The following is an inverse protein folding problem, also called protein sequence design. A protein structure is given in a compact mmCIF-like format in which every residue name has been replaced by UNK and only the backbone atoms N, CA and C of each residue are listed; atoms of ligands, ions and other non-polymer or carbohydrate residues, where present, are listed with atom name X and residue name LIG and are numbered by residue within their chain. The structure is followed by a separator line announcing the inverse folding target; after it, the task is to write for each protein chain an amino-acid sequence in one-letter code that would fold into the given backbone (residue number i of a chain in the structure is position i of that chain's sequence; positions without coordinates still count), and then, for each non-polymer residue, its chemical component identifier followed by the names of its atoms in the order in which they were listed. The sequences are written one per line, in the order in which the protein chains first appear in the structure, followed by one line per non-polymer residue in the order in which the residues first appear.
data_IF_954626741288
#
_entry.id   IF_954626741288
#
_cell.length_a   1.000
_cell.length_b   1.000
_cell.length_c   1.000
_cell.angle_alpha   90.00
_cell.angle_beta   90.00
_cell.angle_gamma   90.00
#
_symmetry.space_group_name_H-M   'P 1'
#
loop_
_entity.id
_entity.type
_entity.pdbx_description
1 polymer ?
#
# COMPACT_ATOMS: atom_id res chain seq x y z
N UNK A 1 -65.95 -0.53 -47.51
CA UNK A 1 -65.52 -0.06 -48.11
C UNK A 1 -65.21 1.54 -47.13
N UNK A 2 -64.24 1.41 -45.90
CA UNK A 2 -62.95 1.49 -45.61
C UNK A 2 -62.42 3.05 -45.86
N UNK A 3 -63.01 3.58 -44.63
CA UNK A 3 -62.68 4.92 -44.82
C UNK A 3 -61.32 4.90 -43.57
N UNK A 4 -60.13 4.81 -43.80
CA UNK A 4 -58.86 4.62 -43.65
C UNK A 4 -57.87 4.64 -44.37
N UNK A 5 -56.98 5.80 -44.85
CA UNK A 5 -55.80 6.38 -45.65
C UNK A 5 -55.27 7.48 -46.03
N UNK A 6 -56.12 8.31 -45.66
CA UNK A 6 -55.77 10.09 -45.87
C UNK A 6 -54.66 10.46 -44.43
N UNK A 7 -54.69 10.19 -43.24
CA UNK A 7 -53.74 10.36 -42.16
C UNK A 7 -52.67 9.72 -41.90
N UNK A 8 -52.51 8.64 -42.47
CA UNK A 8 -51.04 7.37 -41.94
C UNK A 8 -50.16 8.85 -42.87
N UNK A 9 -50.39 8.65 -44.31
CA UNK A 9 -49.06 9.26 -45.30
C UNK A 9 -48.56 11.00 -44.63
N UNK A 10 -49.72 11.18 -43.84
CA UNK A 10 -49.37 12.68 -43.62
C UNK A 10 -48.00 12.57 -42.13
N UNK A 11 -48.73 11.31 -41.53
CA UNK A 11 -47.71 11.63 -40.20
C UNK A 11 -46.42 10.94 -40.62
N UNK A 12 -46.19 10.17 -41.43
CA UNK A 12 -45.13 8.91 -42.30
C UNK A 12 -44.26 10.50 -43.00
N UNK A 13 -45.15 11.22 -43.75
CA UNK A 13 -44.10 12.24 -44.54
C UNK A 13 -43.86 13.58 -43.19
N UNK A 14 -45.10 13.34 -42.23
CA UNK A 14 -43.80 14.52 -41.31
C UNK A 14 -42.51 13.97 -40.20
N UNK A 15 -43.05 12.20 -39.85
CA UNK A 15 -42.12 11.81 -38.80
C UNK A 15 -40.37 11.59 -40.22
N UNK A 16 -40.70 11.70 -41.53
CA UNK A 16 -39.27 11.36 -42.37
C UNK A 16 -38.71 12.53 -42.19
N UNK A 17 -39.33 13.95 -42.61
CA UNK A 17 -38.81 15.52 -42.39
C UNK A 17 -38.51 15.77 -40.74
N UNK A 18 -39.06 15.01 -39.84
CA UNK A 18 -38.28 15.48 -38.72
C UNK A 18 -36.90 14.37 -38.25
N UNK A 19 -37.24 13.48 -38.74
CA UNK A 19 -36.05 12.45 -39.11
C UNK A 19 -34.33 13.01 -40.27
N UNK A 20 -34.87 13.67 -40.90
CA UNK A 20 -34.08 14.38 -41.97
C UNK A 20 -33.56 15.38 -41.27
N UNK A 21 -34.26 16.33 -40.88
CA UNK A 21 -33.65 17.71 -39.84
C UNK A 21 -32.88 17.26 -38.74
N UNK A 22 -33.37 15.90 -37.68
CA UNK A 22 -32.59 15.42 -37.07
C UNK A 22 -30.88 15.02 -36.88
N UNK A 23 -31.37 14.03 -38.84
CA UNK A 23 -30.03 13.66 -39.00
C UNK A 23 -29.23 15.08 -39.56
N UNK A 24 -29.67 16.29 -40.64
CA UNK A 24 -29.14 17.30 -40.57
C UNK A 24 -28.53 18.10 -39.45
N UNK A 25 -29.06 18.18 -38.54
CA UNK A 25 -28.50 18.92 -37.35
C UNK A 25 -27.40 18.18 -36.73
N UNK A 26 -27.33 17.21 -36.59
CA UNK A 26 -26.13 16.57 -36.12
C UNK A 26 -24.92 16.84 -35.99
N UNK A 27 -24.18 17.89 -35.38
CA UNK A 27 -23.12 18.47 -35.08
C UNK A 27 -22.29 17.17 -35.11
N UNK A 28 -21.36 17.35 -35.96
CA UNK A 28 -19.97 16.13 -35.91
C UNK A 28 -19.54 15.92 -35.00
N UNK A 29 -19.32 15.09 -34.54
CA UNK A 29 -18.89 14.59 -32.94
C UNK A 29 -17.34 14.91 -33.50
N UNK A 30 -16.68 15.95 -33.03
CA UNK A 30 -15.70 16.11 -32.84
C UNK A 30 -14.68 15.35 -31.97
N UNK A 31 -13.62 14.66 -32.49
CA UNK A 31 -12.86 13.68 -31.39
C UNK A 31 -12.53 15.12 -30.20
N UNK A 32 -12.58 14.80 -29.28
CA UNK A 32 -11.54 15.15 -28.16
C UNK A 32 -10.56 14.77 -27.96
N UNK A 33 -9.79 13.72 -27.96
CA UNK A 33 -8.57 13.25 -27.93
C UNK A 33 -7.92 13.04 -29.47
N UNK A 34 -7.16 13.86 -29.82
CA UNK A 34 -6.60 14.28 -31.42
C UNK A 34 -5.05 13.79 -30.81
N UNK A 35 -4.16 13.54 -29.84
CA UNK A 35 -2.53 12.96 -29.86
C UNK A 35 -2.53 12.36 -30.69
N UNK A 36 -1.19 12.59 -31.38
CA UNK A 36 -0.34 11.84 -32.95
C UNK A 36 -0.40 10.16 -32.48
N UNK A 37 -0.47 10.13 -31.00
CA UNK A 37 0.14 8.65 -29.91
C UNK A 37 -0.91 7.73 -29.71
N UNK A 38 -1.14 6.85 -29.39
CA UNK A 38 -2.32 6.30 -28.70
C UNK A 38 -1.58 5.72 -27.13
N UNK A 39 -2.48 5.98 -26.20
CA UNK A 39 -1.74 5.10 -25.40
C UNK A 39 -1.28 3.92 -25.47
N UNK A 40 -1.52 2.76 -26.15
CA UNK A 40 -0.26 2.13 -26.08
C UNK A 40 0.96 2.47 -26.70
N UNK A 41 0.91 3.37 -27.90
CA UNK A 41 2.79 3.79 -28.20
C UNK A 41 2.91 4.31 -27.25
N UNK A 42 2.63 5.55 -26.94
CA UNK A 42 3.21 5.72 -25.63
C UNK A 42 3.69 4.64 -24.87
N UNK A 43 3.24 3.80 -24.27
CA UNK A 43 3.57 2.69 -23.15
C UNK A 43 4.71 1.93 -23.96
N UNK A 44 4.52 1.67 -25.13
CA UNK A 44 5.93 1.41 -25.68
C UNK A 44 6.67 2.12 -25.93
N UNK A 45 7.27 3.11 -26.34
CA UNK A 45 8.39 4.42 -26.18
C UNK A 45 8.66 4.35 -24.33
N UNK A 46 7.77 4.78 -23.56
CA UNK A 46 8.43 4.31 -22.23
C UNK A 46 9.23 2.96 -22.00
N UNK A 47 8.85 2.03 -21.71
CA UNK A 47 8.97 0.85 -22.00
C UNK A 47 10.44 0.31 -22.36
N UNK A 48 10.41 0.66 -23.76
CA UNK A 48 11.50 0.49 -24.73
C UNK A 48 12.85 1.54 -24.61
N UNK A 49 11.98 2.56 -24.12
CA UNK A 49 13.33 3.89 -23.91
C UNK A 49 14.27 3.77 -22.39
N UNK A 50 14.76 5.04 -22.31
CA UNK A 50 15.74 5.00 -21.17
C UNK A 50 15.05 4.47 -19.97
N UNK A 51 15.68 3.59 -19.08
CA UNK A 51 15.56 2.65 -17.95
C UNK A 51 14.49 3.74 -17.20
N UNK A 52 14.98 4.46 -16.56
CA UNK A 52 14.40 6.10 -15.68
C UNK A 52 12.87 6.16 -16.29
N UNK A 53 12.72 5.88 -17.41
CA UNK A 53 11.09 6.43 -17.77
C UNK A 53 9.95 5.89 -17.37
N UNK A 54 10.40 4.26 -17.35
CA UNK A 54 9.35 3.06 -17.26
C UNK A 54 9.12 3.90 -15.16
N UNK A 55 10.03 4.08 -14.42
CA UNK A 55 10.22 4.96 -13.54
C UNK A 55 9.89 5.81 -12.65
N UNK A 56 10.08 6.64 -13.48
CA UNK A 56 9.34 8.29 -14.03
C UNK A 56 7.73 8.32 -13.92
N UNK A 57 7.24 6.94 -14.79
CA UNK A 57 6.20 6.95 -14.84
C UNK A 57 4.89 5.91 -14.18
N UNK A 58 5.63 4.72 -13.81
CA UNK A 58 4.87 3.97 -13.43
C UNK A 58 5.26 3.70 -12.24
N UNK A 59 6.68 3.83 -11.89
CA UNK A 59 7.07 4.01 -10.43
C UNK A 59 7.84 2.32 -9.77
N UNK A 60 7.93 2.02 -11.30
CA UNK A 60 8.23 0.31 -11.39
C UNK A 60 9.37 0.47 -12.72
N UNK A 61 10.28 -0.36 -12.29
CA UNK A 61 11.39 -0.80 -13.89
C UNK A 61 10.36 -1.76 -14.36
N UNK A 62 10.70 -1.70 -15.80
CA UNK A 62 10.45 -2.02 -17.23
C UNK A 62 10.28 -3.48 -16.98
N UNK A 63 11.41 -4.06 -16.43
CA UNK A 63 11.25 -5.28 -16.56
C UNK A 63 10.57 -5.96 -15.28
N UNK A 64 10.33 -5.14 -14.26
CA UNK A 64 8.79 -5.33 -12.99
C UNK A 64 7.41 -4.83 -13.96
N UNK A 65 7.46 -4.00 -14.42
CA UNK A 65 6.05 -3.97 -15.24
C UNK A 65 5.94 -5.07 -15.96
N UNK A 66 6.81 -5.56 -16.87
CA UNK A 66 6.31 -6.70 -17.61
C UNK A 66 6.04 -7.66 -16.76
N UNK A 67 6.55 -7.98 -15.49
CA UNK A 67 6.81 -9.40 -14.51
C UNK A 67 5.41 -9.50 -14.01
N UNK A 68 4.79 -8.28 -13.95
CA UNK A 68 3.68 -7.73 -12.87
C UNK A 68 2.26 -7.93 -13.95
N UNK A 69 2.73 -7.67 -15.42
CA UNK A 69 1.46 -7.49 -16.56
C UNK A 69 1.41 -9.33 -16.51
N UNK A 70 2.78 -9.67 -16.88
CA UNK A 70 2.37 -11.54 -17.17
C UNK A 70 2.23 -12.00 -16.07
N UNK A 71 2.29 -12.12 -14.88
CA UNK A 71 1.67 -12.45 -13.34
C UNK A 71 0.01 -12.70 -13.43
N UNK A 72 -0.47 -10.95 -13.77
CA UNK A 72 -1.97 -10.90 -14.14
C UNK A 72 -2.46 -11.78 -15.11
N UNK A 73 -1.81 -11.45 -16.18
CA UNK A 73 -2.33 -11.77 -17.49
C UNK A 73 -2.34 -13.82 -17.38
N UNK A 74 -1.46 -14.17 -16.86
CA UNK A 74 -1.34 -15.91 -17.00
C UNK A 74 -2.06 -16.04 -15.72
N UNK A 75 -2.50 -15.60 -14.54
CA UNK A 75 -3.88 -15.92 -13.44
C UNK A 75 -5.39 -15.45 -14.09
N UNK A 76 -4.76 -15.10 -15.49
CA UNK A 76 -6.21 -14.72 -15.97
C UNK A 76 -6.85 -13.51 -15.37
N UNK A 77 -6.35 -12.79 -14.68
CA UNK A 77 -6.43 -11.87 -13.51
C UNK A 77 -7.32 -10.65 -14.50
N UNK A 78 -6.37 -10.15 -15.43
CA UNK A 78 -6.62 -8.91 -16.72
C UNK A 78 -6.37 -9.43 -17.73
N UNK A 79 -7.11 -9.33 -18.96
CA UNK A 79 -6.65 -9.71 -20.20
C UNK A 79 -6.48 -8.40 -21.47
N UNK A 80 -6.25 -8.51 -22.77
CA UNK A 80 -6.04 -7.59 -23.31
C UNK A 80 -7.69 -8.00 -23.99
N UNK A 81 -8.36 -6.69 -23.91
CA UNK A 81 -9.55 -6.96 -25.29
C UNK A 81 -9.11 -6.00 -26.83
N UNK A 82 -10.40 -5.50 -27.21
CA UNK A 82 -9.90 -5.45 -28.78
C UNK A 82 -9.60 -4.34 -29.14
N UNK A 83 -9.52 -3.25 -27.99
CA UNK A 83 -9.50 -1.73 -27.93
C UNK A 83 -8.22 -1.33 -26.75
N UNK A 84 -7.95 -1.99 -26.24
CA UNK A 84 -6.77 -1.80 -25.01
C UNK A 84 -5.97 -3.43 -24.41
N UNK A 85 -4.92 -2.90 -24.68
CA UNK A 85 -3.91 -4.35 -24.55
C UNK A 85 -3.91 -4.48 -22.78
N UNK A 86 -3.24 -5.56 -22.29
CA UNK A 86 -2.97 -5.71 -20.99
C UNK A 86 -1.78 -4.62 -20.65
N UNK A 87 -1.08 -4.33 -21.12
CA UNK A 87 0.06 -3.76 -21.10
C UNK A 87 -0.63 -1.72 -20.70
N UNK A 88 -1.35 -1.29 -21.46
CA UNK A 88 -1.95 -0.36 -21.77
C UNK A 88 -2.91 -0.03 -20.26
N UNK A 89 -3.73 -1.13 -19.40
CA UNK A 89 -4.46 -1.42 -18.65
C UNK A 89 -3.77 -1.04 -17.29
N UNK A 90 -2.55 -1.96 -17.34
CA UNK A 90 -2.06 -1.87 -16.38
C UNK A 90 -0.82 -0.49 -16.19
N UNK A 91 -1.06 -0.02 -17.22
CA UNK A 91 0.60 1.54 -17.30
C UNK A 91 -1.07 2.59 -16.68
N UNK A 92 -1.86 2.68 -16.98
CA UNK A 92 -3.35 3.36 -16.68
C UNK A 92 -3.29 3.20 -14.82
N UNK A 93 -3.43 2.05 -14.68
CA UNK A 93 -3.50 1.90 -13.12
C UNK A 93 -2.19 2.70 -12.22
N UNK A 94 -1.14 2.12 -12.79
CA UNK A 94 0.29 1.88 -11.96
C UNK A 94 0.87 4.07 -12.56
N UNK A 95 0.36 4.35 -13.24
CA UNK A 95 0.44 5.89 -13.78
C UNK A 95 -0.77 6.94 -12.68
N UNK A 96 -1.90 6.43 -12.97
CA UNK A 96 -2.73 6.55 -11.92
C UNK A 96 -2.61 6.68 -10.73
N UNK A 97 -1.93 5.62 -9.80
CA UNK A 97 -1.71 5.17 -8.41
C UNK A 97 -0.48 6.08 -8.09
N UNK A 98 0.51 5.75 -8.70
CA UNK A 98 1.52 6.20 -9.03
C UNK A 98 1.94 7.71 -8.65
N UNK A 99 1.22 8.51 -9.51
CA UNK A 99 1.09 9.86 -9.41
C UNK A 99 0.13 10.50 -8.07
N UNK A 100 -1.01 9.74 -8.11
CA UNK A 100 -2.76 10.51 -7.87
C UNK A 100 -2.94 11.53 -8.76
N UNK A 101 -3.01 10.94 -9.80
CA UNK A 101 -3.73 11.91 -10.94
C UNK A 101 -5.35 11.50 -11.14
N UNK A 102 -5.97 12.89 -11.18
CA UNK A 102 -7.33 12.55 -11.71
C UNK A 102 -7.51 11.71 -12.96
N UNK A 103 -9.05 11.04 -12.77
CA UNK A 103 -9.12 10.04 -14.10
C UNK A 103 -9.34 11.18 -15.28
N UNK A 104 -9.69 12.29 -15.28
CA UNK A 104 -9.68 13.17 -16.62
C UNK A 104 -8.00 13.59 -17.37
N UNK A 105 -7.30 13.01 -16.52
CA UNK A 105 -5.97 13.53 -16.04
C UNK A 105 -5.13 12.07 -17.32
N UNK A 106 -5.81 11.31 -16.57
CA UNK A 106 -5.73 9.55 -17.46
C UNK A 106 -6.49 9.27 -18.41
N UNK A 107 -7.09 10.03 -18.88
CA UNK A 107 -8.04 10.27 -20.08
C UNK A 107 -7.49 10.94 -21.57
N UNK A 108 -7.01 12.06 -20.70
CA UNK A 108 -6.12 12.75 -21.66
C UNK A 108 -4.28 12.51 -22.27
N UNK A 109 -3.95 11.58 -21.28
CA UNK A 109 -2.90 11.05 -21.35
C UNK A 109 -2.47 9.58 -22.46
N UNK A 110 -3.82 8.68 -21.74
CA UNK A 110 -3.84 7.64 -22.77
C UNK A 110 -4.66 7.86 -23.83
N UNK A 111 -5.56 8.93 -24.35
CA UNK A 111 -6.34 9.20 -25.05
C UNK A 111 -7.38 8.30 -24.91
N UNK A 112 -8.15 7.99 -24.01
CA UNK A 112 -9.47 6.90 -23.84
C UNK A 112 -10.45 8.03 -23.19
N UNK A 113 -11.88 7.31 -23.36
CA UNK A 113 -12.76 8.00 -22.31
C UNK A 113 -13.03 7.76 -21.05
N UNK A 114 -13.60 8.80 -19.95
CA UNK A 114 -13.15 9.07 -18.81
C UNK A 114 -13.97 7.68 -18.23
N UNK A 115 -15.09 7.41 -18.49
CA UNK A 115 -15.71 5.73 -18.75
C UNK A 115 -14.48 4.64 -18.45
N UNK A 116 -14.32 4.67 -19.81
CA UNK A 116 -13.04 3.63 -20.28
C UNK A 116 -11.71 3.41 -19.16
N UNK A 117 -11.13 4.78 -18.65
CA UNK A 117 -10.28 4.97 -17.75
C UNK A 117 -10.90 4.27 -16.72
N UNK A 118 -11.86 4.40 -16.06
CA UNK A 118 -12.67 4.19 -14.94
C UNK A 118 -12.45 2.02 -14.73
N UNK A 119 -13.42 2.13 -15.94
CA UNK A 119 -13.76 0.55 -16.01
C UNK A 119 -12.11 -0.68 -15.80
N UNK A 120 -10.98 0.11 -17.00
CA UNK A 120 -9.82 -0.74 -16.54
C UNK A 120 -9.22 -0.69 -15.82
N UNK A 121 -8.68 0.86 -14.85
CA UNK A 121 -8.54 0.90 -13.35
C UNK A 121 -9.10 -0.09 -12.01
N UNK A 122 -10.47 -0.20 -12.29
CA UNK A 122 -11.13 -0.75 -11.69
C UNK A 122 -11.20 -2.60 -11.95
N UNK A 123 -10.33 -3.03 -13.11
CA UNK A 123 -10.65 -4.09 -13.37
C UNK A 123 -9.10 -4.54 -12.41
N UNK A 124 -8.01 -3.67 -13.12
CA UNK A 124 -6.75 -3.85 -12.82
C UNK A 124 -6.29 -3.70 -11.34
N UNK A 125 -7.24 -3.07 -10.61
CA UNK A 125 -7.30 -3.01 -9.11
C UNK A 125 -8.01 -4.32 -8.42
N UNK A 126 -8.92 -4.25 -9.46
CA UNK A 126 -9.62 -6.11 -8.32
C UNK A 126 -8.84 -7.12 -8.85
N UNK A 127 -8.14 -7.45 -10.21
CA UNK A 127 -6.78 -8.33 -10.35
C UNK A 127 -5.89 -7.91 -9.57
N UNK A 128 -5.12 -6.91 -9.28
CA UNK A 128 -3.73 -7.26 -7.97
C UNK A 128 -4.51 -7.36 -6.95
N UNK A 129 -6.04 -7.21 -6.65
CA UNK A 129 -6.35 -7.53 -5.21
C UNK A 129 -6.40 -8.92 -4.74
N UNK A 130 -6.75 -9.52 -6.05
CA UNK A 130 -6.49 -11.03 -5.94
C UNK A 130 -5.26 -11.85 -5.70
N UNK A 131 -4.19 -10.84 -6.20
CA UNK A 131 -2.97 -11.78 -5.45
C UNK A 131 -2.44 -12.00 -3.88
N UNK A 132 -3.46 -10.64 -2.85
CA UNK A 132 -3.29 -10.83 -2.11
C UNK A 132 -2.39 -12.01 -0.99
N UNK A 133 -2.84 -13.34 -1.46
CA UNK A 133 -2.12 -14.46 -0.62
C UNK A 133 -1.08 -14.88 -0.97
N UNK A 134 -1.12 -14.47 -2.07
CA UNK A 134 0.40 -14.92 -2.65
C UNK A 134 1.66 -13.30 -1.87
N UNK A 135 1.20 -12.26 -1.91
CA UNK A 135 2.22 -11.12 -1.56
C UNK A 135 1.98 -10.66 0.01
N UNK A 136 0.95 -11.15 0.33
CA UNK A 136 0.66 -10.29 1.60
C UNK A 136 0.34 -11.68 3.10
N UNK A 137 1.31 -11.88 2.78
CA UNK A 137 1.20 -13.19 4.06
C UNK A 137 2.18 -12.53 5.83
N UNK A 138 1.07 -13.18 6.30
CA UNK A 138 1.71 -13.63 7.93
C UNK A 138 3.03 -14.56 7.82
N UNK A 139 3.51 -14.29 8.78
CA UNK A 139 4.97 -15.03 9.42
C UNK A 139 3.85 -16.40 10.14
N UNK A 140 4.37 -17.39 9.80
CA UNK A 140 3.99 -18.73 10.59
C UNK A 140 4.63 -19.05 12.08
N UNK A 141 4.26 -19.88 12.43
CA UNK A 141 5.37 -19.99 13.88
C UNK A 141 6.94 -20.50 13.70
N UNK A 142 6.77 -21.48 12.79
CA UNK A 142 8.15 -22.17 11.59
C UNK A 142 9.16 -20.86 11.24
N UNK A 143 8.41 -19.28 11.26
CA UNK A 143 8.91 -18.17 10.42
C UNK A 143 10.51 -18.04 11.02
N UNK A 144 11.51 -18.59 10.58
CA UNK A 144 13.24 -18.45 10.97
C UNK A 144 13.04 -16.76 11.28
N UNK A 145 14.00 -16.50 11.78
CA UNK A 145 14.77 -15.25 12.45
C UNK A 145 15.59 -14.67 11.58
N UNK A 146 14.50 -13.57 10.98
CA UNK A 146 15.10 -12.41 10.13
C UNK A 146 16.66 -12.19 10.07
N UNK A 147 17.49 -11.83 8.90
CA UNK A 147 18.44 -11.95 8.95
C UNK A 147 19.39 -10.92 9.73
N UNK A 148 19.06 -9.30 9.39
CA UNK A 148 18.77 -8.06 10.03
C UNK A 148 18.98 -8.98 11.78
N UNK A 149 18.07 -9.94 12.25
CA UNK A 149 18.56 -10.17 13.92
C UNK A 149 19.49 -11.10 13.97
N UNK A 150 19.43 -12.36 13.18
CA UNK A 150 20.42 -13.50 13.25
C UNK A 150 21.60 -12.92 13.53
N UNK A 151 22.16 -11.99 12.76
CA UNK A 151 23.51 -11.71 12.80
C UNK A 151 24.06 -10.75 13.27
N UNK A 152 22.83 -10.29 14.74
CA UNK A 152 23.18 -9.12 15.11
C UNK A 152 23.27 -9.06 16.27
N UNK A 153 24.26 -9.54 17.24
CA UNK A 153 24.23 -9.54 18.40
C UNK A 153 23.59 -8.22 19.69
N UNK A 154 23.22 -7.19 19.07
CA UNK A 154 22.59 -5.86 19.55
C UNK A 154 21.00 -6.18 19.36
N UNK A 155 20.41 -6.63 18.32
CA UNK A 155 19.18 -7.61 18.50
C UNK A 155 18.92 -8.72 18.43
N UNK A 156 19.65 -9.72 18.47
CA UNK A 156 19.40 -11.67 18.84
C UNK A 156 18.34 -11.18 20.06
N UNK A 157 18.21 -10.40 20.84
CA UNK A 157 17.41 -11.16 22.21
C UNK A 157 16.01 -10.34 21.49
N UNK A 158 15.90 -9.53 20.30
CA UNK A 158 14.87 -9.63 19.76
C UNK A 158 14.19 -10.74 18.46
N UNK A 159 14.77 -12.28 18.70
CA UNK A 159 14.56 -13.28 17.52
C UNK A 159 13.50 -14.16 17.54
N UNK A 160 12.34 -13.39 18.50
CA UNK A 160 10.95 -13.87 17.99
C UNK A 160 10.27 -12.90 17.51
N UNK A 161 10.81 -11.48 17.49
CA UNK A 161 9.92 -10.25 16.90
C UNK A 161 9.54 -10.84 15.45
N UNK A 162 8.82 -10.26 14.55
CA UNK A 162 7.73 -10.76 14.17
C UNK A 162 7.26 -9.25 13.38
N UNK A 163 7.13 -9.34 11.58
CA UNK A 163 6.40 -8.34 10.93
C UNK A 163 7.50 -6.71 10.66
N UNK A 164 7.73 -6.52 12.31
CA UNK A 164 8.88 -5.41 12.04
C UNK A 164 9.63 -5.20 10.84
N UNK A 165 10.33 -6.58 10.79
CA UNK A 165 12.01 -6.44 10.40
C UNK A 165 12.48 -7.39 9.18
N UNK A 166 10.99 -7.67 8.40
CA UNK A 166 11.67 -7.86 7.04
C UNK A 166 10.76 -7.00 6.62
N UNK A 167 10.21 -5.94 7.04
CA UNK A 167 9.60 -4.41 5.90
C UNK A 167 8.85 -5.36 4.35
N UNK A 168 8.45 -6.27 4.76
CA UNK A 168 8.10 -7.20 3.96
C UNK A 168 5.56 -7.55 4.43
N UNK A 169 5.73 -8.00 5.31
CA UNK A 169 4.43 -8.02 5.89
C UNK A 169 3.68 -7.03 6.21
N UNK A 170 3.28 -6.18 5.64
CA UNK A 170 2.12 -5.06 6.30
C UNK A 170 0.97 -6.15 6.19
N UNK A 171 0.36 -6.38 7.16
CA UNK A 171 -0.95 -7.13 6.85
C UNK A 171 -1.82 -5.65 6.96
N UNK A 172 -2.57 -5.88 6.02
CA UNK A 172 -3.96 -5.21 5.48
C UNK A 172 -5.45 -5.50 5.62
N UNK A 173 -5.94 -5.00 7.38
CA UNK A 173 -7.20 -5.64 8.03
C UNK A 173 -7.90 -4.55 7.05
N UNK A 174 -8.86 -4.58 6.45
CA UNK A 174 -9.96 -3.62 5.88
C UNK A 174 -11.61 -3.71 6.41
N UNK A 175 -11.46 -2.93 7.76
CA UNK A 175 -12.91 -3.19 8.85
C UNK A 175 -13.69 -2.17 7.50
N UNK A 176 -14.73 -2.44 7.50
CA UNK A 176 -16.06 -1.68 6.37
C UNK A 176 -16.31 -0.63 8.03
N UNK A 177 -16.52 0.37 7.61
CA UNK A 177 -17.56 1.43 8.72
C UNK A 177 -17.13 2.16 9.33
N UNK A 178 -15.45 2.41 9.94
CA UNK A 178 -14.73 3.28 10.55
C UNK A 178 -14.75 4.58 10.12
N UNK A 179 -15.21 5.59 10.32
CA UNK A 179 -15.12 6.95 10.07
C UNK A 179 -14.21 7.41 11.46
N UNK A 180 -13.68 8.80 11.02
CA UNK A 180 -12.23 8.85 11.25
C UNK A 180 -11.79 8.85 12.89
N UNK A 181 -10.72 8.82 13.04
CA UNK A 181 -10.00 8.61 14.27
C UNK A 181 -10.43 7.35 15.15
N UNK A 182 -10.20 5.92 14.71
CA UNK A 182 -10.16 4.61 15.55
C UNK A 182 -8.93 4.19 16.19
N UNK A 183 -9.03 4.18 17.64
CA UNK A 183 -7.55 4.41 18.75
C UNK A 183 -7.11 3.34 17.57
N UNK A 184 -5.62 2.90 17.65
CA UNK A 184 -4.54 2.03 17.92
C UNK A 184 -5.26 0.40 17.83
N UNK A 185 -5.24 0.66 19.58
CA UNK A 185 -5.82 -0.60 19.95
C UNK A 185 -7.19 -1.13 19.19
N UNK A 186 -8.33 -0.63 19.32
CA UNK A 186 -9.46 -0.81 19.13
C UNK A 186 -9.11 -1.17 17.53
N UNK A 187 -8.77 -0.38 16.77
CA UNK A 187 -8.08 -1.33 15.45
C UNK A 187 -7.73 -2.83 15.65
N UNK A 188 -6.41 -3.10 16.52
CA UNK A 188 -5.46 -4.13 16.58
C UNK A 188 -6.77 -5.08 17.01
N UNK A 189 -7.51 -4.52 18.36
CA UNK A 189 -8.37 -5.74 18.65
C UNK A 189 -9.44 -6.19 18.00
N UNK A 190 -10.11 -5.49 17.09
CA UNK A 190 -10.86 -6.19 15.97
C UNK A 190 -10.31 -6.94 15.35
N UNK A 191 -8.82 -6.56 14.31
CA UNK A 191 -8.12 -7.28 13.76
C UNK A 191 -7.84 -9.28 14.39
N UNK A 192 -7.52 -9.00 15.73
CA UNK A 192 -7.74 -10.37 16.26
C UNK A 192 -8.74 -10.98 16.57
N UNK A 193 -9.59 -10.16 17.09
CA UNK A 193 -10.96 -11.33 17.27
C UNK A 193 -12.12 -11.75 15.95
N UNK A 194 -12.10 -10.21 14.85
CA UNK A 194 -12.65 -10.52 13.99
C UNK A 194 -12.04 -10.97 12.88
N UNK A 195 -10.54 -10.05 12.37
CA UNK A 195 -9.92 -9.56 11.40
C UNK A 195 -9.46 -10.88 10.73
N UNK A 196 -9.31 -12.18 11.44
CA UNK A 196 -8.44 -12.93 11.67
C UNK A 196 -6.45 -13.07 11.56
N UNK A 197 -6.78 -12.02 12.36
CA UNK A 197 -4.97 -11.76 12.59
C UNK A 197 -4.96 -12.55 13.98
N UNK A 198 -3.81 -13.73 13.49
CA UNK A 198 -3.67 -14.68 14.91
C UNK A 198 -1.69 -14.17 14.82
N UNK A 199 -0.88 -14.03 16.02
CA UNK A 199 -0.21 -13.92 16.31
C UNK A 199 0.21 -15.20 16.76
N UNK A 200 1.13 -15.89 15.91
CA UNK A 200 1.78 -17.22 16.03
C UNK A 200 2.41 -17.21 17.10
N UNK A 201 2.30 -18.54 18.04
CA UNK A 201 2.92 -19.09 19.60
C UNK A 201 3.86 -18.67 19.49
N UNK A 202 4.64 -18.29 20.58
CA UNK A 202 6.28 -18.05 21.06
C UNK A 202 6.37 -16.78 19.88
N UNK A 203 5.89 -16.19 19.22
CA UNK A 203 6.41 -14.88 18.50
C UNK A 203 5.47 -13.80 18.71
N UNK A 204 6.30 -12.03 18.61
CA UNK A 204 5.56 -11.40 19.36
C UNK A 204 5.61 -10.10 18.32
N UNK A 205 4.79 -8.82 17.61
CA UNK A 205 4.89 -7.48 17.12
C UNK A 205 5.59 -6.64 18.21
N UNK A 206 6.43 -6.02 17.63
CA UNK A 206 6.64 -4.79 18.05
C UNK A 206 5.70 -3.65 17.58
N UNK A 207 5.41 -3.09 18.87
CA UNK A 207 4.35 -2.01 18.91
C UNK A 207 4.75 -0.61 19.47
N UNK A 208 3.66 0.21 19.17
CA UNK A 208 4.19 1.74 19.42
C UNK A 208 3.57 1.92 21.31
N UNK A 209 4.05 3.22 21.58
CA UNK A 209 3.38 3.38 23.02
C UNK A 209 2.37 3.05 23.44
N UNK A 210 1.56 3.75 22.02
CA UNK A 210 0.38 3.93 22.03
C UNK A 210 -0.54 2.27 22.40
N UNK A 211 -0.20 1.51 22.16
CA UNK A 211 -0.31 0.27 22.21
C UNK A 211 0.02 -0.54 23.72
N UNK A 212 -0.86 -1.54 24.63
CA UNK A 212 -1.07 -2.39 25.76
C UNK A 212 0.28 -3.30 25.72
N UNK A 213 1.65 -3.43 26.51
CA UNK A 213 2.40 -4.21 26.33
C UNK A 213 1.86 -5.54 26.92
N UNK A 214 1.76 -6.89 26.20
CA UNK A 214 1.33 -7.97 26.21
C UNK A 214 2.44 -9.16 25.65
N UNK A 215 2.57 -10.24 26.23
CA UNK A 215 2.69 -11.28 25.60
C UNK A 215 3.58 -11.30 24.12
N UNK A 216 2.24 -10.72 23.36
CA UNK A 216 2.29 -10.40 21.76
C UNK A 216 2.66 -9.53 21.00
N UNK A 217 2.19 -8.82 21.79
CA UNK A 217 2.30 -7.04 21.58
C UNK A 217 3.42 -6.55 22.29
N UNK A 218 5.01 -6.25 22.04
CA UNK A 218 5.55 -5.58 23.21
C UNK A 218 6.06 -4.12 22.85
N UNK A 219 5.34 -3.58 23.66
CA UNK A 219 5.55 -1.55 23.90
C UNK A 219 6.72 -1.43 24.23
N UNK A 220 7.48 -0.20 23.86
CA UNK A 220 8.39 0.38 24.91
C UNK A 220 8.05 0.87 26.14
N UNK A 221 9.06 0.97 27.20
CA UNK A 221 9.02 1.12 28.29
C UNK A 221 8.78 2.96 27.93
N UNK A 222 7.04 3.55 28.76
CA UNK A 222 6.66 4.58 29.35
C UNK A 222 7.59 5.54 30.29
N UNK A 223 7.53 7.08 29.98
CA UNK A 223 8.39 7.74 30.93
C UNK A 223 9.88 7.88 30.53
N UNK A 224 10.71 7.10 30.05
CA UNK A 224 11.51 7.15 29.40
C UNK A 224 12.15 7.57 28.08
N UNK A 225 11.87 9.20 28.09
CA UNK A 225 12.09 9.65 26.97
C UNK A 225 13.80 9.45 26.04
N UNK A 226 13.36 8.72 24.77
CA UNK A 226 14.45 8.85 23.74
C UNK A 226 14.71 10.30 23.46
N UNK A 227 15.59 11.36 22.98
CA UNK A 227 15.79 12.74 22.53
C UNK A 227 16.13 12.08 21.45
N UNK A 228 15.83 12.98 20.30
CA UNK A 228 16.15 12.66 18.56
C UNK A 228 17.50 13.58 18.47
N UNK A 229 17.88 14.25 19.15
CA UNK A 229 19.26 15.31 18.96
C UNK A 229 20.09 14.69 19.57
N UNK A 230 20.47 13.17 19.96
CA UNK A 230 21.47 12.39 19.92
C UNK A 230 22.30 11.40 19.35
N UNK A 231 21.17 11.62 18.01
CA UNK A 231 21.42 11.01 16.41
C UNK A 231 22.59 11.53 15.80
N UNK A 232 23.65 11.52 16.44
CA UNK A 232 24.93 12.34 15.99
C UNK A 232 25.72 10.74 15.47
N UNK A 233 25.58 10.75 13.92
CA UNK A 233 26.52 9.61 13.07
C UNK A 233 27.87 9.66 13.48
N UNK A 234 28.60 10.66 14.52
CA UNK A 234 30.00 11.05 14.40
C UNK A 234 29.95 9.83 15.70
N UNK A 235 29.42 9.36 16.59
CA UNK A 235 29.24 8.92 18.03
C UNK A 235 29.49 7.01 17.85
N UNK A 236 30.65 6.71 18.05
CA UNK A 236 30.78 5.06 18.13
C UNK A 236 30.32 4.90 19.42
N UNK A 237 30.24 5.43 20.49
CA UNK A 237 29.84 5.03 22.14
C UNK A 237 28.25 5.92 22.16
N UNK A 238 27.02 5.60 21.68
CA UNK A 238 25.69 6.21 22.76
C UNK A 238 26.22 5.44 23.73
N UNK A 239 26.29 6.48 24.86
CA UNK A 239 26.14 5.79 26.37
C UNK A 239 24.39 5.90 26.95
N UNK A 240 24.30 4.48 26.89
CA UNK A 240 22.93 4.08 27.68
C UNK A 240 22.70 4.69 29.20
N UNK A 241 21.54 5.09 29.33
CA UNK A 241 21.63 5.65 30.93
C UNK A 241 21.20 4.55 31.47
N UNK A 242 20.10 3.61 31.30
CA UNK A 242 19.69 2.80 32.01
C UNK A 242 19.53 1.27 31.28
N UNK A 243 18.84 0.49 31.65
CA UNK A 243 18.56 -0.90 30.82
C UNK A 243 17.22 -0.30 29.68
N UNK A 244 16.16 0.47 30.16
CA UNK A 244 15.38 0.40 29.31
C UNK A 244 15.67 1.57 28.79
N UNK A 245 16.28 1.96 28.75
CA UNK A 245 16.83 3.58 27.65
C UNK A 245 17.15 2.54 26.19
N UNK A 246 18.75 1.67 26.64
CA UNK A 246 18.91 0.38 25.61
C UNK A 246 17.58 0.11 24.95
N UNK A 247 16.59 -0.75 25.78
CA UNK A 247 15.57 -1.23 25.13
C UNK A 247 15.19 -0.51 24.53
N UNK A 248 14.97 0.78 24.80
CA UNK A 248 13.73 1.37 23.95
C UNK A 248 14.22 1.73 22.48
N UNK A 249 15.68 2.08 22.48
CA UNK A 249 16.19 2.39 21.47
C UNK A 249 16.28 1.34 20.47
N UNK A 250 16.81 0.00 20.55
CA UNK A 250 16.79 -1.12 19.88
C UNK A 250 15.45 -1.91 19.35
N UNK A 251 14.64 -1.16 20.15
CA UNK A 251 12.94 -1.61 19.95
C UNK A 251 12.55 -0.06 18.87
N UNK A 252 13.01 1.13 19.11
CA UNK A 252 12.54 1.46 17.94
C UNK A 252 13.38 1.22 16.54
N UNK A 253 14.99 1.07 16.89
CA UNK A 253 15.89 0.76 16.01
C UNK A 253 14.60 -0.42 14.84
N UNK A 254 14.44 -1.53 15.51
CA UNK A 254 13.86 -2.50 14.61
C UNK A 254 12.31 -2.28 14.45
N UNK A 255 11.72 -1.00 15.08
CA UNK A 255 10.57 -0.42 14.33
C UNK A 255 10.81 0.62 13.36
N UNK A 256 11.92 0.95 13.11
CA UNK A 256 11.81 1.97 12.05
C UNK A 256 11.86 1.73 10.52
N UNK A 257 12.04 0.24 10.29
CA UNK A 257 11.92 -0.63 9.00
C UNK A 257 10.62 -0.25 8.59
N UNK A 258 9.26 -0.15 9.77
CA UNK A 258 8.00 -0.41 9.60
C UNK A 258 7.86 1.31 9.25
N UNK A 259 7.97 2.32 9.86
CA UNK A 259 8.07 3.54 9.29
C UNK A 259 8.39 3.81 7.94
N UNK A 260 9.25 3.54 7.42
CA UNK A 260 10.66 3.82 6.44
C UNK A 260 9.76 3.06 4.95
N UNK A 261 8.78 1.83 5.54
CA UNK A 261 8.01 1.19 4.25
C UNK A 261 6.87 2.24 4.49
N UNK A 262 6.08 2.49 5.37
CA UNK A 262 5.09 3.23 5.16
C UNK A 262 5.13 4.77 4.25
N UNK A 263 6.55 5.55 4.79
CA UNK A 263 7.31 6.36 3.94
C UNK A 263 7.30 6.26 2.40
N UNK A 264 7.93 5.35 2.35
CA UNK A 264 8.30 4.79 0.95
C UNK A 264 7.01 4.07 0.05
N UNK A 265 6.05 3.81 0.35
CA UNK A 265 4.58 3.65 -0.34
C UNK A 265 3.93 4.77 -0.13
N UNK A 266 4.18 5.79 0.23
CA UNK A 266 3.45 7.04 0.18
C UNK A 266 4.60 7.80 -0.71
N UNK A 267 5.62 7.87 -0.69
CA UNK A 267 6.25 8.47 -1.62
C UNK A 267 6.67 7.81 -3.14
N UNK A 268 6.17 6.55 -3.06
CA UNK A 268 5.83 5.38 -4.04
C UNK A 268 4.74 6.10 -4.92
N UNK A 269 3.77 5.93 -4.30
CA UNK A 269 2.15 5.85 -4.67
C UNK A 269 1.52 7.28 -4.26
N UNK A 270 1.37 7.98 -4.59
CA UNK A 270 1.18 9.55 -4.45
C UNK A 270 -0.47 9.70 -3.83
N UNK A 271 -0.97 8.56 -4.97
CA UNK A 271 -2.65 8.56 -4.31
C UNK A 271 -2.82 8.50 -2.93
N UNK A 272 -2.19 7.69 -2.35
CA UNK A 272 -2.17 7.56 -0.95
C UNK A 272 -1.99 8.91 -0.20
N UNK A 273 -1.80 9.69 -0.70
CA UNK A 273 -1.52 11.02 -0.12
C UNK A 273 -2.49 12.13 -0.29
N UNK A 274 -3.04 11.57 -1.05
CA UNK A 274 -4.32 12.90 -1.88
C UNK A 274 -5.69 12.01 -1.86
N UNK A 275 -6.71 13.11 -1.01
CA UNK A 275 -8.09 12.63 -0.83
C UNK A 275 -8.25 12.74 -2.36
N UNK A 276 -8.79 11.17 -2.81
CA UNK A 276 -9.49 10.70 -4.28
C UNK A 276 -10.85 10.73 -3.87
N UNK A 277 -11.53 10.67 -5.23
CA UNK A 277 -13.32 10.88 -5.41
C UNK A 277 -13.84 9.28 -5.18
N UNK A 278 -12.92 8.47 -4.95
CA UNK A 278 -12.99 7.42 -4.80
C UNK A 278 -14.02 6.55 -3.39
N UNK A 279 -15.41 6.80 -3.87
CA UNK A 279 -16.00 5.45 -2.50
C UNK A 279 -14.79 5.00 -1.68
N UNK A 280 -14.83 4.86 -0.33
CA UNK A 280 -14.18 4.61 1.38
C UNK A 280 -13.76 2.87 0.67
N UNK A 281 -14.92 2.22 -0.27
CA UNK A 281 -14.50 0.84 0.19
C UNK A 281 -13.12 1.11 -1.42
N UNK A 282 -13.36 1.45 -2.32
CA UNK A 282 -12.10 0.92 -3.67
C UNK A 282 -11.33 2.02 -2.80
N UNK A 283 -11.49 3.16 -2.25
CA UNK A 283 -9.66 3.38 -1.57
C UNK A 283 -8.91 2.49 -0.59
N UNK A 284 -10.09 1.84 -0.11
CA UNK A 284 -9.29 0.37 0.68
C UNK A 284 -8.55 -0.17 -0.16
N UNK A 285 -9.25 -0.80 -1.21
CA UNK A 285 -8.54 -1.59 -2.20
C UNK A 285 -6.99 -1.18 -2.61
N UNK A 286 -7.10 0.29 -2.79
CA UNK A 286 -6.21 1.03 -3.72
C UNK A 286 -5.07 1.05 -2.45
N UNK A 287 -5.10 1.03 -1.04
CA UNK A 287 -4.10 0.93 -0.23
C UNK A 287 -3.89 -0.58 -0.08
N UNK A 288 -4.56 -1.39 0.24
CA UNK A 288 -4.18 -2.63 -0.68
C UNK A 288 -3.74 -3.47 -1.40
N UNK A 289 -3.54 -2.77 -3.00
CA UNK A 289 -3.06 -3.29 -3.95
C UNK A 289 -1.94 -2.29 -3.63
N UNK A 290 -1.68 -0.84 -3.54
CA UNK A 290 -0.66 -0.27 -2.97
C UNK A 290 0.84 -1.28 -2.87
N UNK A 291 0.71 -1.97 -1.37
CA UNK A 291 0.47 -3.06 -0.49
C UNK A 291 1.61 -4.28 -1.57
N UNK A 292 0.48 -4.83 -2.05
CA UNK A 292 0.89 -6.01 -3.12
C UNK A 292 1.68 -5.47 -3.94
N UNK A 293 1.66 -4.33 -4.48
CA UNK A 293 2.71 -4.20 -5.55
C UNK A 293 4.25 -3.41 -5.34
N UNK A 294 4.04 -3.51 -3.29
CA UNK A 294 5.30 -3.00 -3.56
C UNK A 294 5.91 -4.66 -2.87
N UNK A 295 5.56 -5.48 -1.83
CA UNK A 295 5.65 -6.46 -1.85
C UNK A 295 6.01 -7.25 -3.53
N UNK A 296 5.42 -6.85 -4.60
CA UNK A 296 5.85 -7.56 -5.23
C UNK A 296 6.80 -6.86 -6.17
N UNK A 297 7.39 -5.71 -6.39
CA UNK A 297 8.60 -5.03 -6.45
C UNK A 297 9.91 -5.60 -5.73
N UNK A 298 9.63 -5.82 -4.28
CA UNK A 298 10.44 -6.01 -3.63
C UNK A 298 11.01 -7.59 -3.80
N UNK A 299 10.05 -8.42 -4.01
CA UNK A 299 10.69 -9.90 -4.66
C UNK A 299 11.39 -9.88 -6.14
N UNK A 300 10.81 -9.06 -7.23
CA UNK A 300 11.26 -8.98 -8.46
C UNK A 300 12.46 -7.85 -8.59
N UNK A 301 12.77 -6.77 -7.57
CA UNK A 301 13.34 -5.71 -8.38
C UNK A 301 14.77 -5.86 -7.20
N UNK A 302 15.96 -6.71 -7.43
CA UNK A 302 16.77 -7.05 -6.20
C UNK A 302 17.47 -5.66 -5.61
N UNK A 303 17.72 -4.64 -6.07
CA UNK A 303 17.70 -2.94 -5.94
C UNK A 303 16.54 -2.14 -6.14
N UNK A 304 15.75 -1.64 -5.42
CA UNK A 304 15.07 -0.56 -5.87
C UNK A 304 15.74 0.62 -5.65
N UNK A 305 16.68 1.06 -6.73
CA UNK A 305 17.01 2.33 -7.16
C UNK A 305 16.07 3.28 -6.80
N UNK A 306 15.06 3.51 -6.97
CA UNK A 306 14.23 4.26 -6.98
C UNK A 306 13.54 5.28 -5.87
N UNK A 307 13.53 4.04 -5.15
CA UNK A 307 13.31 4.95 -3.49
C UNK A 307 14.88 4.30 -2.42
N UNK A 308 15.57 4.19 -3.08
CA UNK A 308 16.83 3.35 -1.72
C UNK A 308 16.41 3.30 -0.64
N UNK A 309 16.45 2.51 0.84
CA UNK A 309 16.73 2.35 1.13
C UNK A 309 17.87 3.38 2.13
N UNK A 310 17.46 4.85 2.19
CA UNK A 310 18.76 5.64 2.78
C UNK A 310 18.55 5.48 4.05
N UNK A 311 19.91 6.00 4.50
CA UNK A 311 20.03 5.85 5.13
C UNK A 311 19.34 6.35 6.90
N UNK A 312 19.97 6.05 8.14
CA UNK A 312 18.90 7.05 9.03
C UNK A 312 18.29 8.41 8.84
N UNK A 313 17.56 8.57 8.33
CA UNK A 313 16.75 9.99 8.30
C UNK A 313 15.96 10.43 9.42
N UNK A 314 16.50 11.27 10.10
CA UNK A 314 16.12 11.96 11.23
C UNK A 314 14.74 12.03 11.02
N UNK A 315 14.01 10.99 12.28
CA UNK A 315 12.85 11.83 12.49
C UNK A 315 11.95 11.47 14.29
N UNK A 316 11.61 13.09 14.36
CA UNK A 316 11.14 13.69 15.23
C UNK A 316 10.17 12.56 16.25
N UNK A 317 10.21 12.09 17.37
CA UNK A 317 9.35 11.41 18.10
C UNK A 317 8.18 12.09 18.22
N UNK A 318 6.71 12.11 18.16
CA UNK A 318 6.16 12.90 18.01
C UNK A 318 5.44 12.52 19.60
N UNK A 319 5.22 13.58 20.56
CA UNK A 319 5.00 13.01 22.00
C UNK A 319 3.12 12.68 21.75
N UNK A 320 2.90 11.50 22.55
CA UNK A 320 1.80 11.40 22.72
C UNK A 320 1.54 10.26 23.76
N UNK A 321 1.12 11.30 24.96
CA UNK A 321 0.51 10.64 25.86
C UNK A 321 -1.20 10.14 25.90
N UNK A 322 -1.30 8.71 25.53
CA UNK A 322 -2.41 8.22 25.54
C UNK A 322 -2.98 7.55 27.07
N UNK A 323 -4.11 8.07 27.16
CA UNK A 323 -5.08 7.91 28.26
C UNK A 323 -5.07 6.29 28.11
N UNK A 324 -5.62 5.55 29.40
CA UNK A 324 -5.61 4.03 30.15
C UNK A 324 -6.95 4.51 29.74
N UNK A 325 -7.32 2.91 28.81
CA UNK A 325 -8.39 2.12 28.58
C UNK A 325 -8.26 0.51 28.81
N UNK A 326 -7.83 0.43 29.90
CA UNK A 326 -7.88 -0.99 30.53
C UNK A 326 -9.02 -1.82 30.35
N UNK A 327 -9.05 -2.74 29.54
CA UNK A 327 -9.64 -4.26 29.98
C UNK A 327 -9.38 -5.29 28.96
N UNK A 328 -8.12 -6.08 29.58
CA UNK A 328 -7.88 -7.42 28.90
C UNK A 328 -6.99 -8.35 29.30
N UNK A 329 -7.28 -8.69 30.56
CA UNK A 329 -6.75 -10.23 31.65
C UNK A 329 -5.63 -9.68 32.22
N UNK A 330 -5.29 -9.87 33.09
CA UNK A 330 -4.18 -8.98 34.14
C UNK A 330 -3.03 -9.85 33.97
N UNK A 331 -3.18 -11.46 33.67
CA UNK A 331 -2.31 -12.49 33.46
C UNK A 331 -0.96 -12.18 31.98
N UNK A 332 -2.04 -11.72 30.89
CA UNK A 332 -1.53 -11.21 29.92
C UNK A 332 -0.03 -9.93 29.93
N UNK A 333 -0.52 -9.07 30.53
CA UNK A 333 0.31 -8.12 30.97
C UNK A 333 1.20 -8.29 31.65
N UNK A 334 1.21 -9.48 32.98
CA UNK A 334 2.28 -9.50 33.21
C UNK A 334 3.47 -10.33 32.73
N UNK A 335 2.80 -11.55 31.91
CA UNK A 335 4.14 -12.42 30.96
C UNK A 335 4.33 -11.53 29.95
N UNK A 336 3.61 -10.17 29.43
CA UNK A 336 4.34 -9.46 28.67
C UNK A 336 5.70 -8.03 29.31
N UNK A 337 5.04 -8.13 30.40
CA UNK A 337 6.38 -7.34 31.21
C UNK A 337 7.41 -8.42 31.64
N UNK A 338 7.23 -9.45 31.93
CA UNK A 338 7.96 -10.27 32.00
C UNK A 338 9.16 -10.43 30.51
N UNK A 339 8.52 -10.61 29.53
CA UNK A 339 8.91 -11.12 28.46
C UNK A 339 9.56 -9.66 27.99
N UNK A 340 8.99 -8.47 28.03
CA UNK A 340 10.53 -7.52 27.84
C UNK A 340 11.40 -7.06 28.56
N UNK A 341 11.28 -7.57 30.26
CA UNK A 341 12.30 -7.40 31.11
C UNK A 341 13.27 -8.23 30.80
N UNK A 342 12.90 -9.43 30.57
CA UNK A 342 14.25 -10.51 30.03
C UNK A 342 14.64 -10.28 29.04
N UNK A 343 13.95 -9.78 27.87
CA UNK A 343 15.09 -8.89 26.37
C UNK A 343 15.73 -7.78 27.16
N UNK A 344 15.50 -7.04 27.77
CA UNK A 344 16.10 -5.80 28.88
C UNK A 344 17.70 -6.22 28.79
N UNK A 345 17.11 -7.26 30.29
CA UNK A 345 18.36 -7.64 30.55
C UNK A 345 19.33 -8.39 29.70
N UNK A 346 18.70 -9.29 28.98
CA UNK A 346 19.69 -9.79 28.53
C UNK A 346 21.07 -8.76 26.96
N UNK A 347 19.58 -7.41 26.87
CA UNK A 347 20.65 -6.54 25.88
C UNK A 347 21.55 -6.04 26.56
N UNK A 348 21.21 -5.76 28.03
CA UNK A 348 22.28 -4.87 29.29
C UNK A 348 23.24 -5.87 29.42
N UNK A 349 23.59 -6.78 29.63
CA UNK A 349 24.18 -8.01 29.72
C UNK A 349 25.26 -8.64 28.50
N UNK A 350 24.55 -8.37 27.34
CA UNK A 350 25.55 -8.55 25.97
C UNK A 350 25.98 -7.40 25.59
N UNK A 351 25.99 -6.07 26.06
CA UNK A 351 26.28 -4.39 25.20
C UNK A 351 27.93 -4.68 25.81
N UNK A 352 28.26 -4.78 24.55
CA UNK A 352 29.70 -4.23 24.39
C UNK A 352 30.04 -2.96 24.51
#
# INVERSE_FOLDING_TARGET
MTIIDDDDESIEAMMLLELESAVANRVPRQRCRTRPFTGHQMLCDILSGHPERCCHHFRVSATTFIALRDALVEKGLISSTRNMTADEQLGIFLYGVGHGVANRILAETFQHSGETISRHFNNVLRGIVRLKDDYIMLPSSNAAVHLRIRHNQNFHPFKNAIGAIDGTHIPVVVKRRWEGSAADMRVLRWACERGGFVVPEGKYYLVDSGYANTEKFLAPYRGERYHISQFDASTRARVHRNPRDLYNHRHAQLRNVVERTFGILKKRFKILNVATPFSYKVQCLIAMACCIIHNFIRRHQANDNIFPDEGPDEQNAENEGGVDDLVGVIEDSQNGEDLRANITNQLWNTRI
#
